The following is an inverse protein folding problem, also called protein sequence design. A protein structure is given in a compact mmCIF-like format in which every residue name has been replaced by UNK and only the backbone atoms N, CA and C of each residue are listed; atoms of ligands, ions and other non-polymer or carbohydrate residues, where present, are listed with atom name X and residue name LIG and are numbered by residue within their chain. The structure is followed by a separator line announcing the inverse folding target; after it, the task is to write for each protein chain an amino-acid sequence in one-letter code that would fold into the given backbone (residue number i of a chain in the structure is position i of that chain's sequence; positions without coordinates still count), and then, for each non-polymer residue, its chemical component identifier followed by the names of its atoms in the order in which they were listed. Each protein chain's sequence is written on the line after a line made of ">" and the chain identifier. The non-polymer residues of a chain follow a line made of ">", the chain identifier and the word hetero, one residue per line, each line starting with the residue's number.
data_IF_313615812855
#
_entry.id   IF_313615812855
#
_cell.length_a   1.000
_cell.length_b   1.000
_cell.length_c   1.000
_cell.angle_alpha   90.00
_cell.angle_beta   90.00
_cell.angle_gamma   90.00
#
_symmetry.space_group_name_H-M   'P 1'
#
loop_
_entity.id
_entity.type
_entity.pdbx_description
1 polymer ?
#
# COMPACT_ATOMS: atom_id res chain seq x y z
N UNK A 1 -13.31 8.75 8.47
CA UNK A 1 -13.72 9.53 10.04
C UNK A 1 -12.32 8.75 10.51
N UNK A 2 -12.07 9.02 11.50
CA UNK A 2 -10.62 8.80 12.39
C UNK A 2 -10.27 7.26 12.34
N UNK A 3 -11.88 6.59 12.09
CA UNK A 3 -11.13 4.82 11.62
C UNK A 3 -10.41 4.85 10.23
N UNK A 4 -10.49 5.59 9.55
CA UNK A 4 -9.73 4.80 8.12
C UNK A 4 -8.40 5.41 8.36
N UNK A 5 -8.29 6.76 8.82
CA UNK A 5 -7.04 6.95 9.04
C UNK A 5 -5.99 5.97 9.52
N UNK A 6 -6.43 5.51 10.76
CA UNK A 6 -5.72 4.36 11.34
C UNK A 6 -5.77 2.95 10.24
N UNK A 7 -6.68 2.71 9.42
CA UNK A 7 -6.53 1.41 8.70
C UNK A 7 -5.95 1.57 7.25
N UNK A 8 -5.48 3.14 6.94
CA UNK A 8 -4.40 3.66 5.91
C UNK A 8 -2.93 3.49 6.55
N UNK A 9 -3.02 3.67 7.62
CA UNK A 9 -1.46 3.70 8.27
C UNK A 9 -1.23 1.96 8.33
N UNK A 10 -2.19 1.36 9.39
CA UNK A 10 -1.50 0.07 9.17
C UNK A 10 -2.03 -0.93 7.88
N UNK A 11 -2.38 -0.32 6.76
CA UNK A 11 -2.51 -1.01 5.55
C UNK A 11 -1.22 -0.80 4.86
N UNK A 12 -0.67 0.62 4.78
CA UNK A 12 0.84 0.81 4.75
C UNK A 12 2.02 0.42 5.31
N UNK A 13 1.85 -0.08 7.08
CA UNK A 13 2.96 -1.33 7.22
C UNK A 13 2.44 -2.71 6.66
N UNK A 14 1.30 -2.93 6.17
CA UNK A 14 1.08 -4.54 5.75
C UNK A 14 1.74 -4.68 4.45
N UNK A 15 2.02 -3.54 3.29
CA UNK A 15 2.48 -3.00 2.74
C UNK A 15 3.90 -3.07 1.85
N UNK A 16 4.66 -2.92 3.13
CA UNK A 16 5.92 -2.85 3.21
C UNK A 16 6.69 -3.77 3.32
N UNK A 17 8.20 -4.22 3.84
CA UNK A 17 8.82 -5.30 3.79
C UNK A 17 8.85 -5.71 4.75
N UNK A 18 8.76 -7.03 5.71
CA UNK A 18 8.04 -7.22 6.66
C UNK A 18 9.58 -7.79 7.85
N UNK A 19 9.88 -6.42 7.90
CA UNK A 19 11.22 -6.08 8.83
C UNK A 19 10.87 -6.94 10.11
N UNK A 20 11.93 -6.40 10.97
CA UNK A 20 11.29 -7.08 12.87
C UNK A 20 10.74 -5.75 13.18
N UNK A 21 11.06 -4.35 12.91
CA UNK A 21 9.93 -3.66 13.12
C UNK A 21 8.34 -3.79 12.84
N UNK A 22 7.90 -4.12 11.77
CA UNK A 22 6.75 -5.13 10.91
C UNK A 22 6.49 -5.62 12.61
N UNK A 23 7.20 -6.75 12.41
CA UNK A 23 6.99 -8.17 13.65
C UNK A 23 6.49 -7.33 14.75
N UNK A 24 7.31 -6.73 15.36
CA UNK A 24 6.86 -6.32 16.75
C UNK A 24 5.20 -4.99 16.51
N UNK A 25 5.09 -5.07 15.55
CA UNK A 25 3.86 -4.22 15.79
C UNK A 25 2.34 -4.81 15.66
N UNK A 26 2.78 -6.25 15.08
CA UNK A 26 1.79 -6.95 14.44
C UNK A 26 0.67 -7.06 15.67
N UNK A 27 0.96 -6.86 17.08
CA UNK A 27 -0.50 -6.91 17.91
C UNK A 27 -1.11 -5.74 17.74
N UNK A 28 -0.40 -4.87 18.07
CA UNK A 28 -1.08 -3.37 17.64
C UNK A 28 -1.77 -3.20 16.59
N UNK A 29 -1.42 -3.29 15.38
CA UNK A 29 -2.10 -3.68 14.09
C UNK A 29 -3.22 -3.99 14.25
N UNK A 30 -3.09 -5.64 15.02
CA UNK A 30 -4.63 -7.09 14.94
C UNK A 30 -5.39 -5.83 15.75
N UNK A 31 -5.56 -4.97 16.69
CA UNK A 31 -6.47 -4.37 17.91
C UNK A 31 -6.48 -3.04 16.89
N UNK A 32 -5.86 -2.08 16.58
CA UNK A 32 -5.77 -0.84 16.15
C UNK A 32 -6.87 -0.84 14.84
N UNK A 33 -6.90 -1.85 13.55
CA UNK A 33 -7.21 -1.85 12.19
C UNK A 33 -7.81 -3.63 12.06
N UNK A 34 -9.00 -3.80 12.97
CA UNK A 34 -9.84 -4.98 12.68
C UNK A 34 -9.74 -5.65 11.29
N UNK A 35 -9.84 -4.71 10.18
CA UNK A 35 -10.12 -5.04 8.99
C UNK A 35 -8.88 -5.65 8.32
N UNK A 36 -8.05 -5.67 8.95
CA UNK A 36 -6.84 -6.32 8.45
C UNK A 36 -6.36 -7.35 9.35
N UNK A 37 -7.04 -7.86 9.88
CA UNK A 37 -7.19 -8.72 11.28
C UNK A 37 -6.25 -10.40 9.82
N UNK A 38 -6.93 -10.89 9.21
CA UNK A 38 -7.05 -11.95 8.02
C UNK A 38 -5.31 -11.71 7.87
N UNK A 39 -4.43 -10.70 7.32
CA UNK A 39 -3.29 -10.43 6.70
C UNK A 39 -2.66 -10.55 7.85
N UNK A 40 -2.70 -9.70 8.98
CA UNK A 40 -2.16 -9.76 10.44
C UNK A 40 -1.91 -11.37 11.21
N UNK A 41 -3.09 -12.12 11.31
CA UNK A 41 -2.68 -13.03 11.89
C UNK A 41 -2.09 -13.96 10.84
N UNK A 42 -2.14 -14.41 9.34
CA UNK A 42 -1.49 -15.03 9.06
C UNK A 42 0.16 -14.83 9.34
N UNK A 43 0.76 -13.19 9.11
CA UNK A 43 1.89 -12.56 9.31
C UNK A 43 1.97 -12.99 10.60
N UNK A 44 1.78 -13.67 11.84
CA UNK A 44 1.91 -13.45 13.30
C UNK A 44 2.35 -15.05 13.39
N UNK A 45 1.66 -15.76 12.36
CA UNK A 45 2.13 -17.57 12.51
C UNK A 45 3.33 -17.39 11.47
N UNK A 46 2.95 -17.35 10.51
CA UNK A 46 4.29 -17.22 9.38
C UNK A 46 5.72 -16.95 9.78
N UNK A 47 6.64 -17.78 9.99
CA UNK A 47 8.06 -17.51 9.61
C UNK A 47 8.51 -16.29 9.33
N UNK A 48 9.24 -15.77 9.91
CA UNK A 48 10.03 -14.25 9.37
C UNK A 48 10.72 -14.68 7.95
N UNK A 49 11.84 -15.38 7.62
CA UNK A 49 12.03 -15.38 6.18
C UNK A 49 11.70 -15.95 5.42
N UNK A 50 10.13 -16.54 5.64
CA UNK A 50 8.98 -17.15 5.12
C UNK A 50 7.98 -16.10 4.24
N UNK A 51 7.89 -15.14 5.35
CA UNK A 51 6.73 -14.18 4.84
C UNK A 51 7.73 -12.67 4.17
N UNK A 52 9.00 -12.64 4.16
CA UNK A 52 10.10 -11.81 4.00
C UNK A 52 10.04 -12.50 2.14
N UNK A 53 10.77 -13.48 1.94
CA UNK A 53 10.61 -14.30 0.70
C UNK A 53 9.00 -14.11 -0.04
N UNK A 54 8.55 -14.17 0.89
CA UNK A 54 6.74 -14.28 0.48
C UNK A 54 6.56 -12.72 -0.40
N UNK A 55 6.98 -12.01 0.41
CA UNK A 55 6.93 -10.62 -0.10
C UNK A 55 7.63 -10.31 -1.07
N UNK A 56 8.77 -10.68 -1.40
CA UNK A 56 9.80 -10.40 -2.43
C UNK A 56 9.02 -11.13 -3.80
N UNK A 57 8.39 -12.49 -3.37
CA UNK A 57 8.00 -13.14 -4.56
C UNK A 57 7.00 -12.52 -5.28
N UNK A 58 6.38 -12.07 -4.45
CA UNK A 58 4.71 -11.06 -4.54
C UNK A 58 4.91 -10.08 -5.36
N UNK A 59 5.85 -9.02 -4.45
CA UNK A 59 5.98 -7.58 -5.39
C UNK A 59 7.40 -7.32 -5.91
N UNK A 60 8.23 -8.07 -5.78
CA UNK A 60 9.72 -8.05 -6.77
C UNK A 60 9.47 -8.31 -7.83
N UNK A 61 8.11 -9.72 -8.42
CA UNK A 61 8.50 -10.44 -9.07
C UNK A 61 8.09 -9.47 -10.66
N UNK A 62 8.43 -8.81 -11.78
CA UNK A 62 7.86 -8.68 -12.97
C UNK A 62 6.51 -8.03 -13.28
N UNK A 63 6.91 -7.17 -12.53
CA UNK A 63 5.84 -5.58 -12.80
C UNK A 63 4.29 -6.17 -12.53
N UNK A 64 4.01 -7.55 -11.93
CA UNK A 64 2.91 -8.34 -12.09
C UNK A 64 1.80 -7.74 -11.34
N UNK A 65 1.93 -6.99 -9.78
CA UNK A 65 2.10 -6.66 -8.56
C UNK A 65 2.41 -5.17 -8.21
N UNK A 66 3.03 -5.15 -8.72
CA UNK A 66 4.10 -3.71 -8.70
C UNK A 66 3.00 -2.14 -7.69
N UNK A 67 3.33 -2.13 -6.15
CA UNK A 67 2.92 -0.96 -5.48
C UNK A 67 3.11 0.13 -5.88
N UNK A 68 3.34 0.38 -7.00
CA UNK A 68 3.81 2.16 -7.73
C UNK A 68 2.67 2.15 -8.46
N UNK A 69 1.53 3.18 -7.69
CA UNK A 69 0.35 3.49 -8.76
C UNK A 69 0.49 3.91 -9.80
N UNK A 70 1.69 4.49 -10.74
CA UNK A 70 1.44 4.65 -12.25
C UNK A 70 1.74 3.74 -12.61
N UNK A 71 2.01 2.80 -12.32
CA UNK A 71 2.38 1.41 -12.92
C UNK A 71 0.90 1.32 -13.95
N UNK A 72 0.04 1.29 -13.34
CA UNK A 72 -0.87 0.77 -14.00
C UNK A 72 -2.20 1.81 -14.21
N UNK A 73 -1.89 2.61 -14.44
CA UNK A 73 -2.21 3.88 -15.58
C UNK A 73 -1.94 3.29 -16.84
N UNK A 74 -2.84 3.36 -18.02
CA UNK A 74 -2.81 2.94 -19.61
C UNK A 74 -1.52 3.20 -20.43
N UNK A 75 -0.55 2.83 -20.12
CA UNK A 75 1.03 2.53 -21.00
C UNK A 75 1.46 3.98 -21.71
N UNK A 76 0.93 5.39 -21.21
CA UNK A 76 1.55 6.42 -22.11
C UNK A 76 2.55 7.03 -21.24
N UNK A 77 3.73 7.08 -21.28
CA UNK A 77 4.86 7.56 -21.04
C UNK A 77 4.93 8.79 -20.65
N UNK A 78 3.87 9.62 -21.08
CA UNK A 78 3.76 11.30 -20.97
C UNK A 78 3.06 11.55 -19.71
N UNK A 79 1.86 10.33 -19.37
CA UNK A 79 1.05 10.23 -18.40
C UNK A 79 1.70 10.09 -16.89
N UNK A 80 2.95 9.10 -17.31
CA UNK A 80 3.89 8.65 -16.17
C UNK A 80 4.83 9.79 -15.57
N UNK A 81 4.93 10.89 -16.50
CA UNK A 81 5.61 12.12 -15.79
C UNK A 81 5.09 13.03 -15.02
N UNK A 82 3.63 12.62 -15.64
CA UNK A 82 2.57 14.09 -15.47
C UNK A 82 2.15 13.71 -13.93
N UNK A 83 1.53 11.92 -13.70
CA UNK A 83 1.43 11.55 -12.91
C UNK A 83 2.63 11.64 -11.72
N UNK A 84 4.10 11.30 -11.63
CA UNK A 84 4.79 11.56 -10.62
C UNK A 84 5.14 13.45 -9.93
N UNK A 85 4.81 13.73 -10.91
CA UNK A 85 4.87 15.62 -10.70
C UNK A 85 3.73 16.23 -9.18
N UNK A 86 2.28 15.41 -10.34
CA UNK A 86 1.18 15.41 -9.28
C UNK A 86 1.09 14.55 -7.68
N UNK A 87 1.99 13.94 -7.77
CA UNK A 87 2.50 13.35 -6.07
C UNK A 87 2.94 13.67 -5.53
N UNK A 88 4.61 14.71 -6.10
CA UNK A 88 5.06 15.35 -5.76
C UNK A 88 4.80 16.76 -5.05
N UNK A 89 3.99 17.55 -5.85
CA UNK A 89 2.88 18.50 -5.32
C UNK A 89 2.09 18.09 -3.88
N UNK A 90 1.21 17.09 -4.13
CA UNK A 90 0.16 16.54 -2.93
C UNK A 90 1.28 16.56 -1.70
N UNK A 91 2.20 16.20 -1.93
CA UNK A 91 3.16 15.87 -0.95
C UNK A 91 4.01 17.17 -0.11
N UNK A 92 4.05 17.85 -1.15
CA UNK A 92 4.64 19.27 -0.68
C UNK A 92 3.72 20.39 -0.18
N UNK A 93 2.32 20.13 -0.15
CA UNK A 93 1.06 20.77 0.19
C UNK A 93 1.08 20.29 1.10
N UNK A 94 1.53 18.85 1.97
CA UNK A 94 0.73 18.57 3.20
C UNK A 94 2.20 19.05 3.93
N UNK A 95 3.20 19.52 3.52
CA UNK A 95 4.53 19.76 3.79
C UNK A 95 5.82 18.69 4.16
N UNK A 96 5.53 17.44 3.30
CA UNK A 96 6.22 16.40 3.69
C UNK A 96 7.23 16.60 2.47
N UNK A 97 8.40 16.12 2.78
CA UNK A 97 9.76 16.33 2.11
C UNK A 97 10.13 14.56 1.60
N UNK A 98 10.00 14.27 0.40
CA UNK A 98 10.46 13.09 -0.50
C UNK A 98 11.81 12.93 -0.44
N UNK A 99 12.44 12.08 -0.03
CA UNK A 99 13.65 11.89 0.12
C UNK A 99 14.80 11.60 -1.17
N UNK A 100 13.78 10.78 -2.01
CA UNK A 100 14.07 10.56 -3.32
C UNK A 100 14.80 8.54 -3.56
N UNK A 101 14.65 8.28 -2.47
CA UNK A 101 15.15 6.92 -2.06
C UNK A 101 13.41 5.84 -2.78
N UNK A 102 12.42 6.63 -2.22
CA UNK A 102 11.25 6.26 -3.34
C UNK A 102 10.71 6.78 -4.00
N UNK A 103 10.35 6.22 -5.06
CA UNK A 103 9.28 6.90 -5.93
C UNK A 103 8.09 7.21 -5.06
N UNK A 104 7.24 8.67 -5.36
CA UNK A 104 6.11 9.16 -4.72
C UNK A 104 5.21 8.14 -4.93
N UNK A 105 4.79 7.63 -5.47
CA UNK A 105 3.57 7.06 -5.92
C UNK A 105 3.44 5.79 -5.61
N UNK A 106 4.42 5.15 -4.76
CA UNK A 106 4.79 3.95 -3.70
C UNK A 106 3.76 3.83 -2.95
N UNK A 107 2.50 2.92 -3.54
CA UNK A 107 1.46 2.67 -2.81
C UNK A 107 1.24 3.04 -1.29
N UNK A 108 2.37 2.17 -0.11
CA UNK A 108 2.43 2.31 1.34
C UNK A 108 2.78 3.89 1.30
N UNK A 109 3.28 4.48 0.50
CA UNK A 109 3.77 5.60 1.49
C UNK A 109 2.44 7.24 1.05
N UNK A 110 1.64 7.18 -0.38
CA UNK A 110 0.64 6.89 -0.45
C UNK A 110 -0.46 6.78 0.76
N UNK A 111 -0.57 5.77 1.24
CA UNK A 111 -1.51 5.68 2.32
C UNK A 111 -1.46 6.71 3.68
N UNK A 112 -0.39 6.49 3.89
CA UNK A 112 0.83 7.10 4.76
C UNK A 112 0.28 8.48 4.75
N UNK A 113 0.40 9.40 3.63
CA UNK A 113 0.14 10.69 3.23
C UNK A 113 -1.61 10.38 3.66
N UNK A 114 -2.60 9.55 3.36
CA UNK A 114 -3.87 9.13 3.68
C UNK A 114 -4.13 9.83 4.72
N UNK A 115 -3.55 8.63 5.85
CA UNK A 115 -3.44 8.50 7.08
C UNK A 115 -3.60 10.48 7.67
N UNK A 116 -2.20 10.36 7.50
CA UNK A 116 -1.48 11.95 8.16
C UNK A 116 -2.41 12.72 7.63
N UNK A 117 -3.05 13.27 6.22
CA UNK A 117 -3.72 14.03 6.25
C UNK A 117 -5.04 14.28 6.07
N UNK A 118 -5.48 12.71 5.52
CA UNK A 118 -7.35 12.52 5.25
C UNK A 118 -7.26 13.03 4.03
N UNK A 119 -6.35 13.44 2.84
CA UNK A 119 -6.52 13.60 1.83
C UNK A 119 -6.44 12.42 0.96
N UNK A 120 -7.99 11.70 0.28
CA UNK A 120 -7.68 11.03 -0.43
C UNK A 120 -7.28 10.81 -1.97
N UNK A 121 -7.42 12.04 -2.33
CA UNK A 121 -7.04 12.53 -3.66
C UNK A 121 -6.41 11.62 -4.80
N UNK A 122 -5.21 11.13 -4.44
CA UNK A 122 -4.48 10.56 -5.19
C UNK A 122 -4.62 8.78 -4.85
N UNK A 123 -5.74 8.29 -4.14
CA UNK A 123 -6.29 7.50 -4.07
C UNK A 123 -7.66 6.68 -4.91
N UNK A 124 -8.65 7.81 -4.33
CA UNK A 124 -9.37 7.93 -5.38
C UNK A 124 -9.08 8.00 -7.11
N UNK A 125 -8.21 8.72 -6.92
CA UNK A 125 -7.52 9.21 -8.57
C UNK A 125 -6.88 7.74 -9.47
N UNK A 126 -6.28 6.92 -8.79
CA UNK A 126 -6.30 5.81 -9.23
C UNK A 126 -7.03 4.24 -8.83
N UNK A 127 -8.11 4.86 -8.20
CA UNK A 127 -9.02 3.61 -7.70
C UNK A 127 -9.35 2.70 -8.21
N UNK A 128 -9.14 2.75 -9.99
CA UNK A 128 -9.05 1.70 -11.18
C UNK A 128 -8.00 0.95 -11.04
N UNK A 129 -6.39 1.35 -10.35
CA UNK A 129 -5.46 0.79 -10.99
C UNK A 129 -5.19 -0.24 -9.27
N UNK A 130 -5.81 0.39 -8.15
CA UNK A 130 -5.94 -0.07 -7.03
C UNK A 130 -6.64 -1.70 -7.15
N UNK A 131 -8.20 -1.32 -7.86
CA UNK A 131 -9.09 -2.40 -8.36
C UNK A 131 -8.29 -3.48 -8.79
N UNK A 132 -7.59 -3.35 -10.12
CA UNK A 132 -7.05 -4.21 -10.96
C UNK A 132 -5.92 -4.76 -9.85
N UNK A 133 -4.63 -4.18 -8.97
CA UNK A 133 -3.96 -4.64 -8.50
C UNK A 133 -4.77 -5.73 -7.49
N UNK A 134 -5.48 -5.42 -6.76
CA UNK A 134 -6.35 -6.11 -5.84
C UNK A 134 -6.98 -7.32 -6.49
N UNK A 135 -7.20 -7.27 -7.31
CA UNK A 135 -7.31 -8.50 -8.57
C UNK A 135 -6.50 -9.38 -8.84
N UNK A 136 -5.54 -8.91 -9.60
CA UNK A 136 -4.14 -9.99 -9.38
C UNK A 136 -4.02 -10.44 -8.13
N UNK A 137 -3.84 -9.63 -7.08
CA UNK A 137 -3.36 -10.45 -6.08
C UNK A 137 -4.43 -11.57 -5.52
N UNK A 138 -5.61 -11.47 -5.59
CA UNK A 138 -6.34 -12.36 -5.81
C UNK A 138 -6.17 -13.37 -5.89
N UNK A 139 -6.16 -13.09 -7.81
CA UNK A 139 -5.86 -14.36 -8.42
C UNK A 139 -4.68 -15.00 -8.37
N UNK A 140 -3.55 -14.35 -8.04
CA UNK A 140 -2.25 -14.74 -7.46
C UNK A 140 -2.48 -16.09 -5.92
N UNK A 141 -3.61 -15.59 -4.76
CA UNK A 141 -4.00 -16.29 -4.09
C UNK A 141 -2.85 -15.82 -3.31
N UNK A 142 -2.46 -14.51 -2.65
CA UNK A 142 -1.54 -14.31 -1.71
C UNK A 142 -2.59 -13.23 -0.53
N UNK A 143 -2.70 -13.85 0.75
CA UNK A 143 -2.81 -12.91 1.86
C UNK A 143 -2.78 -11.20 1.82
N UNK A 144 -1.62 -10.63 1.15
CA UNK A 144 -2.17 -9.69 0.51
C UNK A 144 -3.16 -8.41 0.00
N UNK A 145 -3.99 -9.56 -0.72
CA UNK A 145 -4.94 -9.11 -1.71
C UNK A 145 -6.01 -8.48 -0.28
N UNK A 146 -6.60 -9.29 0.60
CA UNK A 146 -7.32 -8.84 2.00
C UNK A 146 -6.72 -7.58 2.40
N UNK A 147 -5.75 -7.14 1.95
CA UNK A 147 -5.21 -5.52 2.52
C UNK A 147 -5.59 -4.92 1.78
N UNK A 148 -5.84 -4.78 0.41
CA UNK A 148 -6.19 -4.14 -0.54
C UNK A 148 -7.57 -4.10 -0.56
N UNK A 149 -8.38 -5.00 -0.14
CA UNK A 149 -9.68 -5.72 -0.19
C UNK A 149 -10.63 -4.06 0.83
N UNK A 150 -9.40 -4.34 2.23
CA UNK A 150 -10.08 -3.38 2.90
C UNK A 150 -9.87 -1.65 2.69
N UNK A 151 -8.64 -1.26 2.15
CA UNK A 151 -7.75 -0.50 1.38
C UNK A 151 -9.47 0.31 0.63
N UNK A 152 -9.72 -0.55 -0.94
CA UNK A 152 -10.86 -0.73 -1.73
C UNK A 152 -12.43 -0.13 -1.25
N UNK A 153 -12.51 -0.63 -0.15
CA UNK A 153 -13.97 -1.25 0.54
C UNK A 153 -14.42 0.65 0.67
N UNK A 154 -13.38 1.61 1.33
CA UNK A 154 -12.96 2.46 1.83
C UNK A 154 -13.04 3.63 0.67
N UNK A 155 -12.39 3.75 -0.14
CA UNK A 155 -12.65 4.38 -1.18
C UNK A 155 -14.25 4.62 -2.00
#
# INVERSE_FOLDING_TARGET
>A
MPSDAVLYQAAALCLTYPDDDFRARLPLLREAAPQLREFVDHAAVTPAQELAAHYVRVFDATDRHSLHLSRWQDGDTRQLGMSLVRFQEVYRAAGLELTGEELPDFLPAVLELAARTGDLGLLTGHRDGLEHLRSRLTDFGTPYATVLDAVCATL
#
